data_IF_078435925144
#
_entry.id   IF_078435925144
#
_cell.length_a   1.000
_cell.length_b   1.000
_cell.length_c   1.000
_cell.angle_alpha   90.00
_cell.angle_beta   90.00
_cell.angle_gamma   90.00
#
_symmetry.space_group_name_H-M   'P 1'
#
loop_
_entity.id
_entity.type
_entity.pdbx_description
1 polymer ?
#
# COMPACT_ATOMS: atom_id res chain seq x y z
N UNK A 1 18.69 -16.78 22.34
CA UNK A 1 19.25 -16.09 23.42
C UNK A 1 19.91 -17.18 24.41
N UNK A 2 21.76 -17.33 24.62
CA UNK A 2 21.96 -18.06 25.09
C UNK A 2 21.97 -17.66 26.44
N UNK A 3 21.90 -19.23 27.49
CA UNK A 3 21.91 -19.14 28.79
C UNK A 3 23.09 -17.65 29.48
N UNK A 4 22.36 -17.11 30.36
CA UNK A 4 23.19 -15.83 31.23
C UNK A 4 23.59 -16.66 32.98
N UNK A 5 25.02 -16.58 33.07
CA UNK A 5 25.30 -17.33 35.01
C UNK A 5 24.60 -15.95 35.54
N UNK A 6 23.64 -17.06 36.86
CA UNK A 6 23.18 -16.48 38.04
C UNK A 6 21.91 -16.02 37.45
N UNK A 7 21.72 -15.55 36.53
CA UNK A 7 20.37 -15.22 36.15
C UNK A 7 18.58 -15.90 35.82
N UNK A 8 17.74 -15.28 36.94
CA UNK A 8 16.29 -16.09 36.51
C UNK A 8 15.55 -15.81 34.81
N UNK A 9 15.64 -16.80 34.75
CA UNK A 9 14.80 -16.64 33.39
C UNK A 9 12.87 -16.78 33.25
N UNK A 10 12.49 -15.62 32.77
CA UNK A 10 10.76 -15.86 32.77
C UNK A 10 10.59 -15.76 31.25
N UNK A 11 9.71 -16.91 31.11
CA UNK A 11 9.09 -17.23 29.79
C UNK A 11 7.77 -16.96 29.98
N UNK A 12 7.25 -15.91 29.07
CA UNK A 12 5.42 -15.25 29.04
C UNK A 12 5.35 -15.59 27.90
N UNK A 13 3.90 -16.54 27.57
CA UNK A 13 3.44 -16.78 26.42
C UNK A 13 2.34 -15.87 26.66
N UNK A 14 1.34 -15.50 25.57
CA UNK A 14 0.34 -14.81 25.55
C UNK A 14 -0.74 -15.79 25.18
N UNK A 15 -1.90 -15.70 26.10
CA UNK A 15 -2.73 -16.90 26.26
C UNK A 15 -3.59 -16.48 24.42
N UNK A 16 -4.15 -17.72 24.01
CA UNK A 16 -5.50 -17.51 22.92
C UNK A 16 -6.17 -15.97 22.80
N UNK A 17 -6.14 -15.63 21.97
CA UNK A 17 -6.80 -13.86 21.97
C UNK A 17 -6.10 -12.42 22.50
N UNK A 18 -5.57 -12.69 23.50
CA UNK A 18 -4.33 -11.80 24.14
C UNK A 18 -3.38 -11.17 23.05
N UNK A 19 -2.81 -11.56 22.41
CA UNK A 19 -1.70 -11.18 20.94
C UNK A 19 -2.24 -10.30 20.72
N UNK A 20 -3.93 -10.33 20.12
CA UNK A 20 -4.23 -9.27 19.18
C UNK A 20 -4.57 -8.24 19.99
N UNK A 21 -4.92 -8.53 21.13
CA UNK A 21 -5.20 -7.31 22.32
C UNK A 21 -3.91 -6.83 22.18
N UNK A 22 -2.70 -7.02 23.59
CA UNK A 22 -1.35 -6.55 22.52
C UNK A 22 -1.20 -6.00 21.35
N UNK A 23 -1.47 -6.53 20.77
CA UNK A 23 -1.26 -5.71 19.16
C UNK A 23 -2.22 -4.59 19.11
N UNK A 24 -3.11 -4.54 19.32
CA UNK A 24 -3.95 -3.14 19.61
C UNK A 24 -3.75 -2.29 20.25
N UNK A 25 -2.80 -2.44 21.48
CA UNK A 25 -2.28 -1.85 22.79
C UNK A 25 -1.14 -1.63 21.92
N UNK A 26 -0.04 -2.04 21.42
CA UNK A 26 1.10 -1.71 20.60
C UNK A 26 1.60 -0.56 19.75
N UNK A 27 0.13 -0.65 18.73
CA UNK A 27 0.13 -0.21 17.55
C UNK A 27 -1.30 0.42 17.44
N UNK A 28 -1.39 2.02 16.81
CA UNK A 28 -2.72 2.55 16.55
C UNK A 28 -3.69 1.88 15.17
N UNK A 29 -4.03 0.61 15.43
CA UNK A 29 -4.54 -0.21 14.34
C UNK A 29 -5.76 0.51 13.73
N UNK A 30 -6.76 1.29 14.67
CA UNK A 30 -7.66 1.58 14.33
C UNK A 30 -7.54 2.93 13.13
N UNK A 31 -6.53 3.55 13.85
CA UNK A 31 -6.22 4.94 13.18
C UNK A 31 -5.93 4.58 11.44
N UNK A 32 -4.59 3.10 11.48
CA UNK A 32 -4.50 2.82 10.05
C UNK A 32 -5.57 2.66 9.56
N UNK A 33 -6.64 1.61 10.25
CA UNK A 33 -7.57 1.18 9.60
C UNK A 33 -8.68 2.28 8.57
N UNK A 34 -8.62 3.40 9.91
CA UNK A 34 -9.74 4.64 9.33
C UNK A 34 -8.71 5.66 8.01
N UNK A 35 -7.67 5.47 7.99
CA UNK A 35 -6.91 5.85 6.49
C UNK A 35 -6.87 4.88 5.39
N UNK A 36 -6.84 3.64 5.77
CA UNK A 36 -7.78 2.97 4.29
C UNK A 36 -8.50 3.00 4.11
N UNK A 37 -10.12 3.24 4.78
CA UNK A 37 -11.36 3.44 4.51
C UNK A 37 -11.53 5.16 3.84
N UNK A 38 -10.80 5.76 4.21
CA UNK A 38 -10.95 7.38 3.93
C UNK A 38 -10.39 6.39 2.14
N UNK A 39 -9.25 6.21 2.19
CA UNK A 39 -8.87 5.73 0.68
C UNK A 39 -9.15 5.13 -0.09
N UNK A 40 -10.32 4.00 0.33
CA UNK A 40 -11.32 3.15 -0.12
C UNK A 40 -12.63 4.42 -0.38
N UNK A 41 -13.21 5.26 0.63
CA UNK A 41 -14.28 5.93 0.01
C UNK A 41 -13.49 6.96 -1.03
N UNK A 42 -12.68 7.65 -1.20
CA UNK A 42 -11.90 8.33 -2.22
C UNK A 42 -12.41 7.90 -3.75
N UNK A 43 -11.09 6.61 -3.33
CA UNK A 43 -10.95 5.86 -4.98
C UNK A 43 -11.95 5.07 -5.36
N UNK A 44 -12.99 4.87 -4.68
CA UNK A 44 -13.83 3.53 -4.86
C UNK A 44 -14.28 3.72 -6.59
N UNK A 45 -14.79 5.35 -6.55
CA UNK A 45 -15.69 5.54 -8.48
C UNK A 45 -14.74 5.71 -9.00
N UNK A 46 -13.41 5.97 -9.36
CA UNK A 46 -12.05 5.95 -9.88
C UNK A 46 -11.79 4.49 -10.45
N UNK A 47 -11.91 3.66 -10.15
CA UNK A 47 -11.81 2.13 -11.15
C UNK A 47 -12.50 1.65 -12.13
N UNK A 48 -13.86 3.00 -12.06
CA UNK A 48 -15.24 2.66 -13.02
C UNK A 48 -15.16 3.53 -14.09
N UNK A 49 -14.39 4.96 -13.96
CA UNK A 49 -14.85 5.84 -14.85
C UNK A 49 -13.64 5.16 -16.58
N UNK A 50 -13.70 6.00 -17.64
CA UNK A 50 -13.02 5.64 -18.67
C UNK A 50 -11.65 5.92 -18.25
N UNK A 51 -10.34 5.83 -19.29
CA UNK A 51 -9.14 6.23 -19.08
C UNK A 51 -9.33 7.27 -19.18
N UNK A 52 -8.33 8.46 -18.68
CA UNK A 52 -8.45 9.75 -18.68
C UNK A 52 -6.58 10.03 -19.50
N UNK A 53 -7.01 11.26 -19.92
CA UNK A 53 -6.71 12.31 -20.58
C UNK A 53 -5.26 11.66 -20.35
N UNK A 54 -3.97 12.09 -21.43
CA UNK A 54 -2.41 11.32 -20.52
C UNK A 54 -2.20 12.79 -19.12
N UNK A 55 -2.31 13.66 -19.34
CA UNK A 55 -1.57 14.72 -18.36
C UNK A 55 -2.84 14.20 -17.47
N UNK A 56 -3.86 14.22 -17.08
CA UNK A 56 -5.12 13.66 -16.44
C UNK A 56 -4.24 12.70 -15.56
N UNK A 57 -3.91 11.60 -16.55
CA UNK A 57 -3.62 10.19 -15.98
C UNK A 57 -2.50 10.19 -14.92
N UNK A 58 -1.22 10.61 -15.60
CA UNK A 58 -0.28 11.17 -14.83
C UNK A 58 -0.42 12.13 -13.27
N UNK A 59 -1.31 12.98 -13.45
CA UNK A 59 -1.92 13.77 -11.97
C UNK A 59 -2.14 12.57 -11.49
N UNK A 60 -3.41 12.16 -11.56
CA UNK A 60 -4.25 10.85 -10.50
C UNK A 60 -2.93 9.82 -10.52
N UNK A 61 -2.14 9.10 -11.40
CA UNK A 61 -1.12 8.32 -10.57
C UNK A 61 -0.58 9.00 -9.50
N UNK A 62 -0.03 9.80 -9.69
CA UNK A 62 1.12 10.52 -8.27
C UNK A 62 0.17 10.83 -6.95
N UNK A 63 -1.11 11.56 -7.16
CA UNK A 63 -2.42 11.63 -6.10
C UNK A 63 -2.59 9.91 -5.97
N UNK A 64 -2.99 9.17 -6.43
CA UNK A 64 -3.65 7.74 -5.68
C UNK A 64 -2.05 7.27 -4.98
N UNK A 65 -0.69 7.26 -5.56
CA UNK A 65 0.05 6.40 -4.78
C UNK A 65 0.41 7.10 -3.82
N UNK A 66 0.38 8.65 -3.99
CA UNK A 66 0.69 9.69 -2.57
C UNK A 66 -0.43 9.44 -1.56
N UNK A 67 -1.38 8.88 -1.73
CA UNK A 67 -2.72 8.68 -1.19
C UNK A 67 -2.33 7.93 -0.24
N UNK A 68 -2.36 6.49 -1.02
CA UNK A 68 -2.20 5.09 -1.06
C UNK A 68 -1.21 5.07 0.31
N UNK A 69 0.21 5.72 -0.06
CA UNK A 69 1.07 5.76 0.90
C UNK A 69 1.00 6.72 1.79
N UNK A 70 0.41 7.24 2.12
CA UNK A 70 -0.58 7.76 3.63
C UNK A 70 -0.89 6.89 4.85
N UNK A 71 -1.64 5.73 4.14
CA UNK A 71 -1.75 4.61 5.46
C UNK A 71 -0.59 3.76 5.14
N UNK A 72 -0.44 3.24 4.26
CA UNK A 72 0.60 1.95 4.05
C UNK A 72 1.80 2.56 4.59
N UNK A 73 2.22 3.42 5.08
CA UNK A 73 3.75 3.70 5.59
C UNK A 73 3.50 4.33 7.20
N UNK A 74 1.68 3.68 7.46
CA UNK A 74 1.93 3.87 8.75
C UNK A 74 1.64 2.30 9.32
N UNK A 75 1.20 1.29 8.43
CA UNK A 75 0.89 0.34 8.89
C UNK A 75 1.80 -0.67 9.05
N UNK A 76 1.90 -0.85 10.28
CA UNK A 76 2.60 -1.85 10.89
C UNK A 76 2.83 -3.47 10.23
N UNK A 77 2.32 -4.04 9.52
CA UNK A 77 2.84 -5.05 8.64
C UNK A 77 2.21 -6.55 9.54
N UNK A 78 1.85 -6.39 10.55
CA UNK A 78 1.26 -7.35 11.21
C UNK A 78 1.06 -8.75 10.55
N UNK A 79 1.10 -10.29 11.12
CA UNK A 79 0.45 -11.61 10.82
C UNK A 79 -0.91 -10.99 10.28
N UNK A 80 -1.45 -11.65 9.91
CA UNK A 80 -3.38 -11.44 9.68
C UNK A 80 -4.47 -11.83 11.09
N UNK A 81 -3.31 -13.04 11.31
CA UNK A 81 -3.85 -13.34 12.93
C UNK A 81 -4.08 -12.54 14.10
N UNK A 82 -3.22 -11.26 13.69
CA UNK A 82 -3.30 -10.20 14.67
C UNK A 82 -3.57 -9.05 14.66
N UNK A 83 -4.50 -8.96 13.03
CA UNK A 83 -5.25 -7.86 12.67
C UNK A 83 -7.29 -7.76 13.38
N UNK A 84 -7.76 -6.93 12.76
CA UNK A 84 -9.02 -7.18 13.08
C UNK A 84 -9.47 -8.06 12.14
N UNK A 85 -10.78 -8.36 11.79
CA UNK A 85 -11.28 -9.46 10.92
C UNK A 85 -11.76 -8.39 9.61
N UNK A 86 -12.27 -7.25 9.94
CA UNK A 86 -12.48 -6.85 8.88
C UNK A 86 -11.26 -5.58 8.55
N UNK A 87 -10.06 -5.88 8.97
CA UNK A 87 -8.77 -4.91 8.29
C UNK A 87 -8.90 -4.78 7.15
N UNK A 88 -9.13 -3.53 6.32
CA UNK A 88 -9.18 -2.92 5.21
C UNK A 88 -8.21 -3.03 4.19
N UNK A 89 -6.97 -2.88 4.71
CA UNK A 89 -5.32 -3.25 3.92
C UNK A 89 -5.94 -3.70 2.29
N UNK A 90 -6.06 -4.90 2.68
CA UNK A 90 -6.03 -6.18 1.27
C UNK A 90 -7.25 -5.09 0.13
N UNK A 91 -8.12 -4.82 0.63
CA UNK A 91 -9.40 -4.42 -0.50
C UNK A 91 -8.85 -2.84 -0.61
N UNK A 92 -8.14 -2.18 -0.19
CA UNK A 92 -7.37 -1.11 -0.21
C UNK A 92 -6.36 -1.04 -1.38
N UNK A 93 -5.50 -2.32 -1.21
CA UNK A 93 -4.41 -2.17 -2.02
C UNK A 93 -5.35 -2.99 -3.18
N UNK A 94 -6.12 -3.74 -3.65
CA UNK A 94 -6.59 -4.25 -4.55
C UNK A 94 -6.84 -2.89 -5.42
N UNK A 95 -7.83 -2.59 -4.66
CA UNK A 95 -8.29 -0.90 -5.81
C UNK A 95 -7.23 -0.06 -6.16
N UNK A 96 -6.41 0.18 -5.55
CA UNK A 96 -4.43 1.19 -5.61
C UNK A 96 -4.10 0.08 -6.67
N UNK A 97 -4.31 -0.99 -6.87
CA UNK A 97 -3.54 -1.81 -7.82
C UNK A 97 -4.30 -1.90 -9.27
N UNK A 98 -5.75 -2.23 -8.93
CA UNK A 98 -6.85 -1.97 -10.28
C UNK A 98 -6.42 -0.38 -10.71
N UNK A 99 -6.81 0.85 -10.68
CA UNK A 99 -6.09 2.20 -10.59
C UNK A 99 -4.70 2.50 -11.66
N UNK A 100 -4.09 1.97 -10.56
CA UNK A 100 -2.62 2.48 -10.75
C UNK A 100 -2.61 1.52 -12.38
N UNK A 101 -3.07 0.04 -12.42
CA UNK A 101 -3.10 -0.26 -14.05
C UNK A 101 -3.33 0.45 -15.05
N UNK A 102 -4.37 0.62 -14.53
CA UNK A 102 -5.34 1.75 -15.65
C UNK A 102 -4.87 3.30 -15.79
N UNK A 103 -4.52 3.42 -14.99
CA UNK A 103 -3.16 4.74 -15.21
C UNK A 103 -2.19 4.70 -15.73
N UNK A 104 -1.34 3.75 -16.18
CA UNK A 104 0.06 3.83 -16.16
C UNK A 104 0.82 4.28 -17.57
N UNK A 105 -0.14 3.31 -18.84
CA UNK A 105 0.07 3.38 -20.02
C UNK A 105 -0.14 5.17 -20.02
N UNK A 106 -1.42 5.86 -19.76
CA UNK A 106 -1.55 7.24 -20.15
C UNK A 106 -0.89 8.21 -19.65
N UNK A 107 -0.23 7.67 -18.45
CA UNK A 107 0.44 8.68 -17.30
C UNK A 107 2.14 8.43 -18.18
N UNK A 108 2.47 7.39 -18.34
CA UNK A 108 4.29 7.19 -19.48
C UNK A 108 3.85 7.91 -20.69
N UNK A 109 2.59 7.55 -21.31
CA UNK A 109 2.66 8.34 -22.70
C UNK A 109 2.82 9.81 -22.69
N UNK A 110 2.18 10.62 -21.76
CA UNK A 110 2.09 12.08 -21.27
C UNK A 110 4.07 12.54 -20.75
N UNK A 111 4.91 11.33 -20.09
CA UNK A 111 5.95 11.81 -19.45
C UNK A 111 6.79 11.39 -20.98
N UNK A 112 6.67 10.37 -21.96
CA UNK A 112 7.35 10.28 -22.94
C UNK A 112 7.26 11.40 -24.29
N UNK A 113 6.21 12.10 -24.13
CA UNK A 113 5.77 12.97 -25.01
C UNK A 113 6.72 14.78 -24.62
N UNK A 114 7.15 15.15 -23.18
CA UNK A 114 6.74 15.82 -22.28
C UNK A 114 8.12 15.90 -21.40
N UNK A 115 8.63 15.04 -20.88
CA UNK A 115 9.14 15.39 -19.92
C UNK A 115 10.52 14.62 -20.38
N UNK A 116 11.48 15.63 -19.95
CA UNK A 116 13.10 16.32 -19.91
C UNK A 116 14.28 15.44 -18.78
N UNK A 117 14.39 14.98 -18.90
CA UNK A 117 15.59 15.09 -17.70
C UNK A 117 16.82 16.02 -18.03
N UNK A 118 17.42 16.28 -16.52
CA UNK A 118 19.17 17.49 -16.91
C UNK A 118 19.92 17.41 -18.28
N UNK A 119 20.16 16.05 -18.57
CA UNK A 119 20.30 15.29 -19.37
C UNK A 119 20.00 15.29 -21.26
N UNK A 120 19.14 15.10 -20.83
CA UNK A 120 18.02 15.21 -22.25
C UNK A 120 17.00 14.07 -21.84
N UNK A 121 16.56 13.08 -23.28
CA UNK A 121 15.37 12.09 -22.81
C UNK A 121 15.38 11.68 -21.66
N UNK A 122 14.09 11.18 -21.03
CA UNK A 122 14.31 10.26 -19.92
C UNK A 122 14.47 9.14 -20.19
N UNK A 123 15.39 8.41 -19.34
CA UNK A 123 16.12 7.07 -19.76
C UNK A 123 13.87 5.96 -19.61
N UNK A 124 14.72 4.75 -20.63
CA UNK A 124 13.07 3.85 -20.36
C UNK A 124 13.09 3.33 -18.46
N UNK A 125 11.84 3.13 -18.71
CA UNK A 125 11.67 2.76 -17.30
C UNK A 125 12.48 1.14 -16.93
N UNK A 126 12.80 1.28 -15.69
CA UNK A 126 13.07 -0.40 -15.51
C UNK A 126 11.72 -1.06 -15.18
N UNK A 127 12.57 -2.57 -15.16
CA UNK A 127 11.87 -3.70 -14.97
C UNK A 127 10.71 -3.55 -13.44
N UNK A 128 11.09 -3.04 -12.86
CA UNK A 128 10.35 -2.61 -11.02
C UNK A 128 8.98 -2.11 -11.62
N UNK A 129 8.92 -1.11 -12.36
CA UNK A 129 7.81 -0.43 -12.91
C UNK A 129 6.71 -1.38 -12.96
N UNK A 130 6.92 -2.34 -14.11
CA UNK A 130 6.11 -3.52 -14.84
C UNK A 130 5.50 -4.50 -13.68
N UNK A 131 6.67 -4.22 -12.65
CA UNK A 131 6.72 -6.11 -11.65
C UNK A 131 5.90 -4.68 -10.25
N UNK A 132 5.23 -3.34 -10.59
CA UNK A 132 4.47 -3.00 -9.33
C UNK A 132 2.80 -3.96 -9.27
N UNK A 133 2.49 -4.10 -8.32
CA UNK A 133 1.73 -5.37 -7.62
C UNK A 133 1.27 -6.56 -8.83
N UNK A 134 2.16 -6.76 -9.39
CA UNK A 134 2.37 -8.25 -9.85
C UNK A 134 2.07 -9.75 -8.95
N UNK A 135 2.14 -9.26 -7.75
CA UNK A 135 1.86 -10.67 -6.86
C UNK A 135 0.24 -10.19 -6.80
N UNK A 136 -0.51 -9.25 -7.14
CA UNK A 136 -1.97 -9.48 -7.02
C UNK A 136 -2.75 -9.99 -8.21
N UNK A 137 -2.01 -10.94 -9.12
CA UNK A 137 -2.72 -11.91 -9.96
C UNK A 137 -4.25 -12.03 -10.32
N UNK A 138 -4.57 -10.85 -11.85
CA UNK A 138 -5.64 -10.79 -12.19
C UNK A 138 -7.13 -11.96 -11.15
N UNK A 139 -7.66 -11.39 -10.52
CA UNK A 139 -9.04 -11.88 -10.35
C UNK A 139 -9.71 -10.93 -11.38
#
# INVERSE_FOLDING_TARGET
VPPLAGALRLTAEPAPGDAAALAGLAWPLAGVADRYRHFLAVWAGAGLAPAPEPLTALVARVLLIHDYRRAVLRDPLLPAALLPSDWPQPAARALCARIWRRLLEPSEAWLDAHAIAEGGALPAPDAALAARFADLAEA
#
